data_IF_228033077909
#
_entry.id   IF_228033077909
#
_cell.length_a   1.000
_cell.length_b   1.000
_cell.length_c   1.000
_cell.angle_alpha   90.00
_cell.angle_beta   90.00
_cell.angle_gamma   90.00
#
_symmetry.space_group_name_H-M   'P 1'
#
loop_
_entity.id
_entity.type
_entity.pdbx_description
1 polymer ?
#
# COMPACT_ATOMS: atom_id res chain seq x y z
N UNK A 1 14.29 4.99 -9.02
CA UNK A 1 14.81 5.26 -7.90
C UNK A 1 15.83 4.85 -7.02
N UNK A 2 17.30 4.72 -6.85
CA UNK A 2 17.96 4.19 -6.20
C UNK A 2 18.08 4.03 -4.54
N UNK A 3 18.13 3.30 -3.53
CA UNK A 3 18.05 3.50 -2.24
C UNK A 3 16.55 3.72 -1.60
N UNK A 4 15.17 3.24 -2.72
CA UNK A 4 14.00 3.35 -2.08
C UNK A 4 13.14 2.40 -2.06
N UNK A 5 11.55 2.31 -1.86
CA UNK A 5 11.07 0.89 -1.62
C UNK A 5 10.97 -0.12 -3.49
N UNK A 6 11.71 -0.71 -3.45
CA UNK A 6 11.43 -1.62 -4.66
C UNK A 6 12.60 -2.39 -5.11
N UNK A 7 12.65 -3.33 -5.57
CA UNK A 7 13.75 -4.16 -6.30
C UNK A 7 14.29 -3.43 -7.62
N UNK A 8 15.84 -3.80 -7.43
CA UNK A 8 16.49 -3.09 -8.24
C UNK A 8 17.79 -3.95 -8.88
N UNK A 9 17.62 -4.35 -10.07
CA UNK A 9 18.57 -5.15 -11.01
C UNK A 9 19.27 -4.09 -11.86
N UNK A 10 20.73 -3.89 -11.65
CA UNK A 10 21.58 -3.06 -12.96
C UNK A 10 22.34 -4.25 -14.01
N UNK A 11 22.23 -4.24 -15.29
CA UNK A 11 22.86 -5.13 -16.44
C UNK A 11 24.57 -4.12 -16.44
N UNK A 12 25.34 -4.16 -16.63
CA UNK A 12 26.73 -3.39 -17.39
C UNK A 12 26.38 -4.31 -18.51
N UNK A 13 26.67 -3.41 -19.71
CA UNK A 13 27.11 -3.74 -21.34
C UNK A 13 28.84 -3.51 -21.53
N UNK A 14 28.86 -4.57 -21.58
CA UNK A 14 30.49 -4.56 -21.96
C UNK A 14 30.78 -4.48 -23.44
N UNK A 15 32.11 -4.13 -24.41
CA UNK A 15 32.12 -4.68 -25.37
C UNK A 15 33.76 -5.07 -25.10
N UNK A 16 34.03 -6.41 -25.70
CA UNK A 16 35.29 -7.09 -25.36
C UNK A 16 36.64 -6.50 -25.88
N UNK A 17 36.72 -5.45 -26.78
CA UNK A 17 37.52 -4.65 -27.54
C UNK A 17 38.75 -3.92 -26.89
N UNK A 18 39.69 -4.64 -26.73
CA UNK A 18 40.76 -3.75 -26.28
C UNK A 18 40.49 -1.95 -26.23
N UNK A 19 40.37 -1.35 -27.20
CA UNK A 19 40.45 -0.15 -27.30
C UNK A 19 38.88 0.44 -26.30
N UNK A 20 38.25 -0.59 -26.21
CA UNK A 20 37.05 0.08 -25.18
C UNK A 20 37.49 -0.28 -23.51
N UNK A 21 38.52 -0.85 -23.18
CA UNK A 21 38.92 -1.19 -21.90
C UNK A 21 38.83 -0.26 -21.02
N UNK A 22 39.10 1.15 -20.77
CA UNK A 22 39.71 2.48 -19.85
C UNK A 22 38.04 2.69 -19.49
N UNK A 23 37.17 2.33 -20.64
CA UNK A 23 35.25 3.06 -20.12
C UNK A 23 34.92 1.60 -19.42
N UNK A 24 35.27 0.38 -19.90
CA UNK A 24 34.61 -0.82 -19.47
C UNK A 24 35.19 -0.65 -17.91
N UNK A 25 36.29 -0.56 -17.95
CA UNK A 25 36.47 -0.64 -16.60
C UNK A 25 35.79 0.30 -15.63
N UNK A 26 35.89 1.43 -15.75
CA UNK A 26 34.79 2.85 -15.58
C UNK A 26 33.17 2.23 -15.16
N UNK A 27 32.72 1.74 -16.02
CA UNK A 27 31.15 0.96 -16.59
C UNK A 27 31.61 0.23 -15.30
N UNK A 28 32.17 -1.00 -15.31
CA UNK A 28 32.61 -2.02 -14.26
C UNK A 28 32.69 -1.52 -12.33
N UNK A 29 33.39 -0.57 -12.23
CA UNK A 29 33.85 0.08 -11.12
C UNK A 29 31.87 1.14 -10.69
N UNK A 30 31.61 1.27 -11.54
CA UNK A 30 30.16 1.89 -11.46
C UNK A 30 29.03 0.94 -10.79
N UNK A 31 29.26 -0.26 -11.95
CA UNK A 31 28.20 -2.00 -11.63
C UNK A 31 28.60 -2.18 -10.12
N UNK A 32 30.34 -2.62 -9.69
CA UNK A 32 30.07 -2.43 -8.18
C UNK A 32 30.04 -1.81 -7.10
N UNK A 33 29.73 -0.26 -7.39
CA UNK A 33 28.79 0.36 -6.38
C UNK A 33 27.86 0.44 -6.19
N UNK A 34 27.16 0.31 -7.20
CA UNK A 34 25.16 0.13 -7.59
C UNK A 34 25.40 -1.08 -6.77
N UNK A 35 25.61 -2.39 -6.89
CA UNK A 35 25.85 -3.48 -6.24
C UNK A 35 25.59 -3.63 -4.85
N UNK A 36 26.47 -2.77 -4.22
CA UNK A 36 26.36 -2.64 -2.51
C UNK A 36 25.20 -1.67 -2.17
N UNK A 37 24.34 -1.22 -3.24
CA UNK A 37 23.16 -0.62 -2.70
C UNK A 37 22.03 -1.40 -2.11
N UNK A 38 21.87 -1.32 -0.68
CA UNK A 38 20.65 -1.61 -0.13
C UNK A 38 19.43 -0.87 -0.32
N UNK A 39 18.30 -1.40 -0.64
CA UNK A 39 17.20 -1.19 -0.90
C UNK A 39 16.52 -2.32 -0.15
N UNK A 40 15.35 -1.71 0.66
CA UNK A 40 14.39 -2.41 1.60
C UNK A 40 12.79 -2.80 0.97
N UNK A 41 12.38 -3.28 -0.06
CA UNK A 41 11.49 -3.25 -0.85
C UNK A 41 9.99 -3.88 0.43
N UNK A 42 9.32 -3.02 0.84
CA UNK A 42 8.46 -3.22 1.81
C UNK A 42 6.77 -3.23 0.82
N UNK A 43 6.14 -4.56 0.60
CA UNK A 43 4.92 -4.43 0.41
C UNK A 43 3.85 -3.19 0.61
N UNK A 44 3.26 -3.07 -0.67
CA UNK A 44 2.26 -1.65 -0.87
C UNK A 44 1.40 -2.17 -0.84
N UNK A 45 0.81 -1.98 0.63
CA UNK A 45 -0.54 -2.23 0.78
C UNK A 45 -1.15 -0.76 0.65
N UNK A 46 -2.51 -1.12 -0.76
CA UNK A 46 -3.60 0.41 -0.76
C UNK A 46 -3.54 1.12 0.54
N UNK A 47 -3.53 2.46 -0.53
CA UNK A 47 -3.61 3.69 0.83
C UNK A 47 -4.87 3.78 1.68
N UNK A 48 -5.95 3.19 1.37
CA UNK A 48 -7.00 3.07 1.62
C UNK A 48 -7.57 2.11 2.66
N UNK A 49 -6.34 0.85 2.73
CA UNK A 49 -6.67 -0.68 3.38
C UNK A 49 -5.46 0.26 4.29
N UNK A 50 -4.60 1.04 4.64
CA UNK A 50 -3.76 1.14 5.57
C UNK A 50 -4.31 2.80 6.28
N UNK A 51 -5.09 3.41 5.88
CA UNK A 51 -5.72 4.07 6.13
C UNK A 51 -7.01 3.25 7.47
N UNK A 52 -7.84 2.69 6.76
CA UNK A 52 -8.93 1.62 7.54
C UNK A 52 -7.61 0.61 8.22
N UNK A 53 -6.83 0.18 8.34
CA UNK A 53 -6.29 -0.61 9.85
C UNK A 53 -5.28 0.58 10.15
N UNK A 54 -5.25 1.87 10.32
CA UNK A 54 -5.12 2.86 11.19
C UNK A 54 -6.28 3.35 12.46
N UNK A 55 -7.02 3.07 11.27
CA UNK A 55 -8.55 3.64 11.80
C UNK A 55 -8.70 2.48 13.15
N UNK A 56 -9.24 1.14 12.37
CA UNK A 56 -9.33 0.30 13.18
C UNK A 56 -8.36 -0.03 14.60
N UNK A 57 -7.09 0.27 14.47
CA UNK A 57 -6.59 0.26 15.41
C UNK A 57 -6.25 1.42 16.35
N UNK A 58 -6.66 2.60 15.82
CA UNK A 58 -7.02 4.15 17.10
C UNK A 58 -8.26 3.48 17.89
N UNK A 59 -9.37 2.70 16.83
CA UNK A 59 -10.51 2.35 17.55
C UNK A 59 -10.58 1.44 18.49
N UNK A 60 -9.34 0.42 18.64
CA UNK A 60 -9.59 -1.00 19.61
C UNK A 60 -8.61 -0.61 20.50
N UNK A 61 -8.01 0.50 20.37
CA UNK A 61 -7.08 1.24 21.49
C UNK A 61 -7.70 2.22 22.20
N UNK A 62 -8.92 2.84 21.54
CA UNK A 62 -9.93 3.57 22.54
C UNK A 62 -10.73 2.84 23.13
N UNK A 63 -11.30 1.95 22.90
CA UNK A 63 -11.80 0.68 23.28
C UNK A 63 -11.57 0.11 24.32
N UNK A 64 -10.36 -0.71 24.54
CA UNK A 64 -9.53 -0.90 25.56
C UNK A 64 -9.49 -0.01 26.69
N UNK A 65 -9.18 1.48 26.48
CA UNK A 65 -9.37 2.22 27.42
C UNK A 65 -10.18 2.49 27.98
N UNK A 66 -11.60 2.82 27.32
CA UNK A 66 -13.18 2.88 27.84
C UNK A 66 -13.56 1.45 29.00
N UNK A 67 -13.13 0.17 28.27
CA UNK A 67 -13.19 -1.02 29.05
C UNK A 67 -12.53 -0.81 30.59
N UNK A 68 -11.47 -0.55 30.62
CA UNK A 68 -10.26 -0.43 31.62
C UNK A 68 -11.02 0.99 32.71
N UNK A 69 -11.65 2.00 32.03
CA UNK A 69 -12.09 2.68 33.12
C UNK A 69 -14.10 2.74 33.56
N UNK A 70 -14.42 1.49 32.68
CA UNK A 70 -15.94 1.48 33.08
C UNK A 70 -16.34 0.18 33.67
N UNK A 71 -14.91 -0.67 33.86
CA UNK A 71 -14.90 -1.71 34.50
C UNK A 71 -16.07 -2.66 33.52
N UNK A 72 -16.53 -2.92 32.26
CA UNK A 72 -17.19 -3.59 31.70
C UNK A 72 -16.29 -4.61 30.93
N UNK A 73 -16.88 -6.05 30.94
CA UNK A 73 -15.65 -6.81 30.34
C UNK A 73 -15.65 -7.31 28.70
N UNK A 74 -17.19 -6.22 28.31
CA UNK A 74 -17.33 -5.99 26.50
C UNK A 74 -18.01 -4.95 26.25
N UNK A 75 -17.67 -4.61 25.17
CA UNK A 75 -18.35 -2.93 24.50
C UNK A 75 -19.50 -3.90 23.34
N UNK A 76 -20.97 -2.40 23.43
CA UNK A 76 -21.91 -3.35 22.89
C UNK A 76 -21.66 -3.35 20.92
N UNK A 77 -22.18 -4.20 20.37
CA UNK A 77 -21.75 -4.48 18.92
C UNK A 77 -21.92 -3.41 18.23
N UNK A 78 -23.10 -2.65 18.39
CA UNK A 78 -23.90 -1.71 17.49
C UNK A 78 -22.47 -0.07 17.71
N UNK A 79 -21.80 -0.61 18.29
CA UNK A 79 -20.32 0.09 17.76
C UNK A 79 -19.19 0.18 16.91
N UNK A 80 -19.39 -1.51 16.77
CA UNK A 80 -18.33 -2.04 15.60
C UNK A 80 -19.08 -2.26 14.22
N UNK A 81 -20.59 -2.44 14.16
CA UNK A 81 -21.33 -1.95 13.31
C UNK A 81 -21.13 -1.29 12.28
N UNK A 82 -20.27 -0.37 11.51
CA UNK A 82 -20.59 1.23 10.67
C UNK A 82 -22.13 0.70 9.85
N UNK A 83 -22.27 1.79 9.65
CA UNK A 83 -24.09 1.66 9.67
C UNK A 83 -23.98 1.00 7.87
N UNK A 84 -24.84 0.13 7.90
CA UNK A 84 -24.73 -0.24 5.97
C UNK A 84 -24.53 0.58 4.87
N UNK A 85 -23.93 0.09 4.29
CA UNK A 85 -24.19 1.33 2.41
C UNK A 85 -25.88 2.26 2.54
N UNK A 86 -25.71 2.92 2.77
CA UNK A 86 -27.34 2.97 2.93
C UNK A 86 -27.33 3.28 0.98
N UNK A 87 -28.21 2.77 0.29
CA UNK A 87 -28.24 2.97 -1.30
C UNK A 87 -28.87 4.11 -0.72
N UNK A 88 -28.01 5.56 -1.29
CA UNK A 88 -28.71 6.69 -1.55
C UNK A 88 -29.46 6.58 -3.00
N UNK A 89 -29.57 5.53 -3.30
CA UNK A 89 -30.50 5.62 -4.26
C UNK A 89 -31.71 6.77 -3.94
N UNK A 90 -31.33 7.94 -3.96
CA UNK A 90 -32.36 9.02 -4.35
C UNK A 90 -32.33 9.56 -5.63
N UNK A 91 -32.27 8.86 -6.43
CA UNK A 91 -32.50 9.63 -7.98
C UNK A 91 -33.90 9.46 -8.45
N UNK A 92 -35.27 10.34 -7.20
CA UNK A 92 -36.33 10.57 -7.80
C UNK A 92 -36.19 12.02 -8.68
N UNK A 93 -36.67 11.50 -10.24
CA UNK A 93 -36.93 12.10 -11.27
C UNK A 93 -36.95 11.33 -12.73
N UNK A 94 -37.81 10.10 -12.91
CA UNK A 94 -38.64 9.68 -13.93
C UNK A 94 -37.91 9.92 -15.24
N UNK A 95 -37.10 9.11 -15.93
CA UNK A 95 -37.47 8.94 -17.27
C UNK A 95 -37.30 7.17 -17.09
N UNK A 96 -38.35 6.62 -17.59
CA UNK A 96 -37.75 5.26 -18.65
C UNK A 96 -36.49 4.49 -18.84
N UNK A 97 -35.68 3.01 -18.39
CA UNK A 97 -36.11 2.25 -18.51
C UNK A 97 -35.26 1.33 -17.14
N UNK A 98 -36.17 0.68 -16.63
CA UNK A 98 -35.41 -0.64 -15.58
C UNK A 98 -36.13 -1.89 -16.39
N UNK A 99 -35.37 -1.94 -17.20
CA UNK A 99 -36.22 -3.44 -17.91
C UNK A 99 -35.95 -4.88 -17.42
N UNK A 100 -36.54 -4.99 -16.04
CA UNK A 100 -36.82 -6.25 -15.51
C UNK A 100 -37.42 -6.86 -16.56
N UNK A 101 -37.21 -8.24 -16.35
CA UNK A 101 -37.40 -9.48 -16.88
C UNK A 101 -36.37 -9.99 -18.42
N UNK A 102 -35.50 -11.14 -18.08
CA UNK A 102 -35.86 -12.45 -18.17
C UNK A 102 -34.73 -12.90 -17.77
#
# INVERSE_FOLDING_TARGET
>A
AIGGNGFLMMLACLSPADKHLEENLSTLHYASQAANIKNEPAVNLDPKDKIIQTLEAKLAAAHAYILHITGLNELPAELLEAPGPSCRSRCSRRSSTCTRGR
#
